data_IF_957949732168
#
_entry.id   IF_957949732168
#
_cell.length_a   1.000
_cell.length_b   1.000
_cell.length_c   1.000
_cell.angle_alpha   90.00
_cell.angle_beta   90.00
_cell.angle_gamma   90.00
#
_symmetry.space_group_name_H-M   'P 1'
#
loop_
_entity.id
_entity.type
_entity.pdbx_description
1 polymer ?
#
# COMPACT_ATOMS: atom_id res chain seq x y z
N UNK A 1 11.42 -16.24 -10.65
CA UNK A 1 11.54 -14.69 -11.64
C UNK A 1 10.89 -13.54 -10.34
N UNK A 2 11.68 -12.70 -10.81
CA UNK A 2 11.27 -11.23 -9.88
C UNK A 2 10.38 -10.47 -10.05
N UNK A 3 9.63 -10.38 -9.70
CA UNK A 3 8.05 -9.11 -10.52
C UNK A 3 8.79 -7.94 -11.16
N UNK A 4 8.14 -8.23 -12.42
CA UNK A 4 8.32 -6.66 -13.09
C UNK A 4 8.22 -5.62 -12.07
N UNK A 5 8.72 -4.44 -12.40
CA UNK A 5 8.45 -3.38 -11.93
C UNK A 5 7.33 -2.92 -12.83
N UNK A 6 6.24 -2.19 -12.20
CA UNK A 6 5.13 -1.83 -12.55
C UNK A 6 4.70 0.35 -12.41
N UNK A 7 4.21 0.79 -13.24
CA UNK A 7 3.64 2.07 -12.90
C UNK A 7 2.39 2.06 -12.25
N UNK A 8 1.70 0.67 -12.64
CA UNK A 8 0.24 0.57 -12.44
C UNK A 8 -0.38 1.75 -10.89
N UNK A 9 0.28 1.88 -9.86
CA UNK A 9 -0.27 2.34 -8.91
C UNK A 9 -0.39 3.93 -9.46
N UNK A 10 -0.11 4.55 -10.00
CA UNK A 10 -0.50 5.93 -10.63
C UNK A 10 -1.78 5.82 -11.15
N UNK A 11 -2.77 4.91 -11.00
CA UNK A 11 -4.28 4.99 -11.53
C UNK A 11 -5.00 4.06 -9.68
N UNK A 12 -4.23 4.14 -9.22
CA UNK A 12 -4.76 3.64 -7.77
C UNK A 12 -4.67 5.52 -6.69
N UNK A 13 -5.32 4.79 -5.50
CA UNK A 13 -5.73 5.74 -3.87
C UNK A 13 -5.61 4.65 -3.34
N UNK A 14 -5.39 5.34 -2.05
CA UNK A 14 -5.69 4.16 -0.64
C UNK A 14 -6.99 3.50 -0.62
N UNK A 15 -8.21 4.04 -0.41
CA UNK A 15 -9.39 3.60 -0.68
C UNK A 15 -9.69 2.84 0.68
N UNK A 16 -9.36 3.62 2.04
CA UNK A 16 -9.17 2.55 2.96
C UNK A 16 -11.08 2.56 3.42
N UNK A 17 -12.21 3.36 3.28
CA UNK A 17 -13.47 2.79 3.15
C UNK A 17 -14.21 1.49 2.28
N UNK A 18 -13.40 1.97 0.86
CA UNK A 18 -13.96 0.73 0.10
C UNK A 18 -13.04 -0.25 0.58
N UNK A 19 -11.47 -0.68 0.80
CA UNK A 19 -11.25 -1.89 1.42
C UNK A 19 -12.15 -2.35 2.71
N UNK A 20 -12.10 -1.64 3.37
CA UNK A 20 -12.84 -2.14 4.62
C UNK A 20 -14.15 -2.83 4.44
N UNK A 21 -14.47 -2.19 3.33
CA UNK A 21 -16.32 -2.74 3.02
C UNK A 21 -15.93 -4.04 2.60
N UNK A 22 -15.06 -4.23 1.17
CA UNK A 22 -14.44 -5.18 0.69
C UNK A 22 -14.11 -6.20 1.67
N UNK A 23 -12.79 -6.50 2.52
CA UNK A 23 -12.39 -7.28 3.13
C UNK A 23 -13.32 -7.70 4.35
N UNK A 24 -14.57 -6.86 4.78
CA UNK A 24 -15.98 -7.36 5.32
C UNK A 24 -16.38 -8.28 5.03
N UNK A 25 -16.85 -8.53 3.05
CA UNK A 25 -17.64 -9.12 2.43
C UNK A 25 -16.40 -10.37 2.11
N UNK A 26 -15.59 -10.14 1.97
CA UNK A 26 -14.52 -10.98 1.46
C UNK A 26 -14.44 -12.15 2.76
N UNK A 27 -14.38 -11.68 4.03
CA UNK A 27 -13.93 -12.55 5.14
C UNK A 27 -15.48 -13.36 5.63
N UNK A 28 -16.33 -12.45 5.03
CA UNK A 28 -17.75 -13.33 5.47
C UNK A 28 -18.06 -14.26 4.56
N UNK A 29 -17.64 -14.57 3.74
CA UNK A 29 -17.26 -15.70 2.65
C UNK A 29 -17.56 -15.92 1.14
N UNK A 30 -18.52 -14.12 1.19
CA UNK A 30 -18.89 -13.86 -0.55
C UNK A 30 -17.68 -13.74 -1.53
N UNK A 31 -17.92 -14.43 -3.11
CA UNK A 31 -17.68 -14.82 -3.79
C UNK A 31 -16.89 -13.17 -4.63
N UNK A 32 -15.55 -13.38 -5.21
CA UNK A 32 -15.27 -11.94 -6.15
C UNK A 32 -16.49 -11.43 -7.13
N UNK A 33 -17.61 -12.61 -7.61
CA UNK A 33 -18.39 -12.01 -8.48
C UNK A 33 -19.82 -11.54 -7.92
N UNK A 34 -20.13 -12.05 -7.10
CA UNK A 34 -20.94 -11.21 -6.05
C UNK A 34 -20.44 -10.13 -5.13
N UNK A 35 -19.22 -9.78 -4.60
CA UNK A 35 -18.82 -8.40 -4.30
C UNK A 35 -18.59 -7.30 -5.50
N UNK A 36 -18.45 -8.15 -6.46
CA UNK A 36 -18.40 -6.90 -8.05
C UNK A 36 -19.64 -6.90 -8.22
N UNK A 37 -20.71 -7.60 -8.31
CA UNK A 37 -22.25 -7.32 -8.51
C UNK A 37 -23.03 -6.10 -7.75
N UNK A 38 -22.53 -6.48 -6.27
CA UNK A 38 -22.48 -5.61 -5.27
C UNK A 38 -22.11 -3.91 -5.71
N UNK A 39 -21.00 -4.13 -6.02
CA UNK A 39 -19.94 -2.56 -6.44
C UNK A 39 -20.42 -1.91 -7.39
N UNK A 40 -21.28 -2.69 -8.55
CA UNK A 40 -21.89 -2.31 -10.08
C UNK A 40 -23.36 -2.08 -9.83
N UNK A 41 -24.11 -2.69 -8.96
CA UNK A 41 -25.64 -3.18 -9.15
C UNK A 41 -26.00 -2.16 -7.95
N UNK A 42 -25.66 -2.36 -6.37
CA UNK A 42 -26.02 -1.59 -5.09
C UNK A 42 -24.86 -0.05 -4.88
N UNK A 43 -24.02 -0.07 -5.99
CA UNK A 43 -22.98 1.23 -6.06
C UNK A 43 -22.36 0.87 -4.25
N UNK A 44 -21.99 -0.36 -4.06
CA UNK A 44 -21.23 -0.54 -2.76
C UNK A 44 -20.11 0.64 -2.62
N UNK A 45 -19.36 1.18 -3.64
CA UNK A 45 -18.06 2.07 -4.22
C UNK A 45 -18.57 3.97 -3.79
N UNK A 46 -20.02 4.10 -4.03
CA UNK A 46 -20.31 5.69 -4.12
C UNK A 46 -19.78 6.28 -5.36
N UNK A 47 -19.87 5.39 -6.41
CA UNK A 47 -18.93 6.06 -7.37
C UNK A 47 -20.24 5.60 -8.69
N UNK A 48 -20.46 7.51 -9.40
CA UNK A 48 -21.66 7.09 -10.07
C UNK A 48 -21.42 6.84 -11.52
N UNK A 49 -19.96 6.89 -11.96
CA UNK A 49 -19.52 6.16 -13.43
C UNK A 49 -19.41 4.28 -13.38
N UNK A 50 -20.06 3.74 -13.86
CA UNK A 50 -19.99 2.30 -13.89
C UNK A 50 -18.51 1.55 -14.61
N UNK A 51 -17.76 2.23 -15.67
CA UNK A 51 -16.46 2.26 -16.15
C UNK A 51 -15.88 2.43 -14.79
N UNK A 52 -15.69 3.17 -14.30
CA UNK A 52 -15.13 3.86 -13.41
C UNK A 52 -14.71 2.62 -12.24
N UNK A 53 -15.73 2.69 -11.51
CA UNK A 53 -16.32 1.30 -10.37
C UNK A 53 -15.66 0.14 -10.79
N UNK A 54 -15.93 -0.36 -11.79
CA UNK A 54 -15.38 -1.58 -12.51
C UNK A 54 -14.07 -1.36 -12.05
N UNK A 55 -12.90 -0.68 -12.78
CA UNK A 55 -11.56 -0.45 -12.69
C UNK A 55 -11.25 -0.39 -11.41
N UNK A 56 -12.05 0.83 -10.07
CA UNK A 56 -11.58 0.16 -8.83
C UNK A 56 -11.80 -0.75 -8.37
N UNK A 57 -12.54 -1.53 -8.65
CA UNK A 57 -13.21 -2.99 -8.09
C UNK A 57 -12.23 -3.47 -8.66
N UNK A 58 -11.43 -3.80 -9.70
CA UNK A 58 -10.40 -4.23 -10.37
C UNK A 58 -8.90 -3.92 -9.27
N UNK A 59 -8.80 -3.31 -8.65
CA UNK A 59 -7.43 -2.70 -7.84
C UNK A 59 -7.60 -3.24 -6.44
N UNK A 60 -8.96 -2.81 -5.95
CA UNK A 60 -9.38 -3.49 -4.42
C UNK A 60 -9.17 -4.69 -4.07
N UNK A 61 -9.24 -5.39 -5.65
CA UNK A 61 -9.78 -6.65 -5.72
C UNK A 61 -8.56 -7.75 -5.61
N UNK A 62 -7.51 -6.87 -6.61
CA UNK A 62 -6.07 -7.45 -6.36
C UNK A 62 -5.69 -7.31 -5.15
N UNK A 63 -5.05 -5.99 -4.64
CA UNK A 63 -5.19 -5.56 -3.12
C UNK A 63 -5.36 -6.56 -2.19
N UNK A 64 -6.27 -6.72 -1.97
CA UNK A 64 -7.25 -7.33 -1.01
C UNK A 64 -7.00 -8.98 -0.99
N UNK A 65 -7.23 -9.38 -1.87
CA UNK A 65 -6.36 -10.75 -2.88
C UNK A 65 -4.86 -11.20 -1.92
N UNK A 66 -4.17 -10.35 -1.69
CA UNK A 66 -2.92 -10.62 -0.79
C UNK A 66 -3.05 -10.99 0.14
N UNK A 67 -4.24 -10.67 1.04
CA UNK A 67 -4.79 -11.23 2.04
C UNK A 67 -5.32 -12.71 2.45
N UNK A 68 -4.76 -13.19 3.16
CA UNK A 68 -6.07 -14.20 3.63
C UNK A 68 -6.42 -13.81 5.03
N UNK A 69 -7.12 -15.35 5.31
CA UNK A 69 -8.57 -14.96 6.00
C UNK A 69 -7.86 -14.91 7.48
N UNK A 70 -6.74 -15.00 8.02
CA UNK A 70 -6.29 -14.58 9.39
C UNK A 70 -5.96 -13.45 9.23
N UNK A 71 -5.48 -12.61 8.59
CA UNK A 71 -5.06 -11.17 8.26
C UNK A 71 -6.17 -10.65 8.17
N UNK A 72 -7.19 -10.90 7.40
CA UNK A 72 -8.41 -10.27 7.27
C UNK A 72 -9.34 -10.37 8.46
N UNK A 73 -8.81 -11.41 9.54
CA UNK A 73 -9.19 -11.43 11.01
C UNK A 73 -8.75 -10.08 12.23
N UNK A 74 -7.55 -10.49 11.70
CA UNK A 74 -6.61 -9.44 12.02
C UNK A 74 -7.17 -7.89 12.16
N UNK A 75 -7.46 -7.63 10.53
CA UNK A 75 -8.20 -6.22 10.68
C UNK A 75 -9.13 -6.07 11.05
N UNK A 76 -10.33 -6.71 10.80
CA UNK A 76 -11.54 -6.66 11.36
C UNK A 76 -11.63 -6.35 12.99
N UNK A 77 -10.43 -6.62 13.43
CA UNK A 77 -10.57 -6.98 14.98
C UNK A 77 -9.64 -5.50 15.58
N UNK A 78 -8.74 -5.41 14.59
CA UNK A 78 -7.45 -4.30 15.08
C UNK A 78 -8.01 -2.78 15.22
N UNK A 79 -7.31 -2.32 15.77
CA UNK A 79 -7.58 -0.93 15.66
C UNK A 79 -7.14 0.31 14.21
N UNK A 80 -7.67 1.05 14.39
CA UNK A 80 -7.66 2.12 12.51
C UNK A 80 -6.27 2.10 12.15
N UNK A 81 -5.25 2.75 13.22
CA UNK A 81 -4.04 2.09 12.98
C UNK A 81 -3.64 0.97 12.17
N UNK A 82 -3.52 -0.34 12.87
CA UNK A 82 -3.31 -1.50 12.01
C UNK A 82 -4.40 -1.99 11.10
N UNK A 83 -5.15 -1.93 10.67
CA UNK A 83 -6.61 -1.72 9.42
C UNK A 83 -5.41 -1.31 8.30
N UNK A 84 -5.08 0.70 8.74
CA UNK A 84 -4.41 1.22 8.01
C UNK A 84 -2.70 0.61 7.15
N UNK A 85 -1.89 0.00 8.13
CA UNK A 85 -0.72 -0.78 7.99
C UNK A 85 -1.51 -1.90 7.35
N UNK A 86 -2.16 -2.54 7.39
CA UNK A 86 -2.55 -3.93 6.81
C UNK A 86 -2.88 -3.82 5.14
N UNK A 87 -3.42 -2.58 4.75
CA UNK A 87 -4.08 -1.76 3.70
C UNK A 87 -2.54 -1.77 2.68
N UNK A 88 -1.97 -1.03 3.32
CA UNK A 88 -0.28 -1.17 3.02
C UNK A 88 0.55 -2.03 2.66
N UNK A 89 0.40 -2.37 3.77
CA UNK A 89 1.55 -4.06 3.43
C UNK A 89 0.12 -4.61 2.23
N UNK A 90 -0.79 -4.83 1.89
CA UNK A 90 -1.44 -4.78 0.42
C UNK A 90 -0.60 -4.24 -0.69
N UNK A 91 -0.90 -3.53 -0.32
CA UNK A 91 -0.51 -2.18 -1.59
C UNK A 91 1.29 -3.25 -1.89
N UNK A 92 1.96 -2.90 -1.14
CA UNK A 92 3.44 -3.05 -1.11
C UNK A 92 3.48 -4.91 -1.77
N UNK A 93 2.83 -5.57 -0.92
CA UNK A 93 3.12 -7.14 -1.58
C UNK A 93 2.36 -6.97 -3.10
N UNK A 94 1.22 -5.85 -3.83
CA UNK A 94 1.55 -5.78 -5.28
C UNK A 94 2.38 -5.20 -5.95
N UNK A 95 2.73 -3.86 -5.36
CA UNK A 95 3.25 -3.57 -5.98
C UNK A 95 4.99 -3.43 -5.52
N UNK A 96 6.30 -4.23 -6.48
CA UNK A 96 7.31 -4.36 -5.90
C UNK A 96 7.99 -3.29 -6.15
N UNK A 97 7.74 -1.93 -6.65
CA UNK A 97 8.36 -0.64 -6.64
C UNK A 97 8.63 0.25 -5.56
N UNK A 98 7.02 0.08 -4.97
CA UNK A 98 6.72 0.87 -3.81
C UNK A 98 7.21 0.04 -2.43
N UNK A 99 7.11 -1.36 -2.14
CA UNK A 99 7.67 -2.19 -1.80
C UNK A 99 8.98 -1.64 -1.42
N UNK A 100 9.85 -1.80 -2.46
CA UNK A 100 11.26 -1.45 -2.36
C UNK A 100 11.71 -0.20 -2.12
N UNK A 101 10.46 1.00 -2.35
CA UNK A 101 10.85 2.56 -1.64
C UNK A 101 10.49 2.66 -0.28
N UNK A 102 9.68 1.95 0.12
CA UNK A 102 9.28 1.43 2.02
C UNK A 102 10.89 0.95 2.23
N UNK A 103 10.93 0.10 1.84
CA UNK A 103 12.35 -1.31 2.29
C UNK A 103 13.74 -0.33 2.45
N UNK A 104 13.91 0.19 1.48
CA UNK A 104 15.38 1.00 1.26
C UNK A 104 15.26 2.63 1.89
N UNK A 105 13.98 3.07 1.37
CA UNK A 105 14.37 4.53 1.96
C UNK A 105 13.73 4.84 2.68
N UNK A 106 12.46 4.87 3.43
CA UNK A 106 11.29 4.87 4.18
C UNK A 106 11.89 3.90 5.96
N UNK A 107 12.03 2.53 5.58
CA UNK A 107 12.54 2.16 7.07
C UNK A 107 14.41 2.18 7.02
N UNK A 108 15.19 2.46 6.28
CA UNK A 108 16.59 3.26 6.27
C UNK A 108 16.74 4.72 7.35
N UNK A 109 15.46 5.58 6.81
CA UNK A 109 15.50 6.61 7.76
C UNK A 109 14.74 6.56 9.32
N UNK A 110 13.86 5.68 9.18
CA UNK A 110 13.39 5.45 10.50
C UNK A 110 14.51 4.59 11.43
N UNK A 111 15.52 3.83 11.03
CA UNK A 111 16.70 3.07 11.81
C UNK A 111 17.71 4.35 11.88
N UNK A 112 17.92 5.24 10.72
CA UNK A 112 18.66 6.35 11.43
C UNK A 112 18.41 7.34 12.27
N UNK A 113 16.87 7.28 12.89
CA UNK A 113 16.16 8.65 13.43
C UNK A 113 15.96 9.80 12.88
N UNK A 114 15.89 9.13 11.26
CA UNK A 114 15.73 10.93 10.53
C UNK A 114 14.01 11.29 10.68
N UNK A 115 13.72 12.29 11.04
CA UNK A 115 12.70 12.55 11.31
C UNK A 115 11.55 13.24 9.99
N UNK A 116 12.54 13.04 8.85
CA UNK A 116 11.29 13.56 7.27
C UNK A 116 11.85 13.01 6.34
N UNK A 117 11.17 12.98 5.63
CA UNK A 117 11.09 12.42 4.27
C UNK A 117 11.18 13.29 3.47
N UNK A 118 12.22 13.29 2.58
CA UNK A 118 12.47 14.87 1.43
C UNK A 118 11.44 14.31 0.21
N UNK A 119 11.25 15.40 -1.07
CA UNK A 119 11.44 15.12 -2.52
C UNK A 119 12.29 14.37 -2.72
N UNK A 120 13.51 14.90 -2.42
CA UNK A 120 14.96 14.51 -3.10
C UNK A 120 15.11 12.95 -2.79
N UNK A 121 14.60 12.60 -1.96
CA UNK A 121 14.87 10.78 -1.07
C UNK A 121 13.64 10.11 -2.39
N UNK A 122 12.87 10.13 -2.32
CA UNK A 122 12.31 9.73 -3.40
C UNK A 122 13.18 9.85 -5.01
N UNK A 123 13.38 10.76 -5.51
CA UNK A 123 13.80 11.03 -6.35
C UNK A 123 15.00 10.50 -6.87
N UNK A 124 16.26 10.38 -5.71
CA UNK A 124 16.90 9.06 -5.87
C UNK A 124 17.07 7.81 -5.98
N UNK A 125 15.68 7.87 -5.16
CA UNK A 125 15.55 6.22 -5.37
C UNK A 125 15.07 5.59 -6.86
N UNK A 126 13.96 7.10 -7.21
CA UNK A 126 13.77 6.09 -8.94
C UNK A 126 14.57 6.36 -9.61
N UNK A 127 15.81 7.72 -9.74
CA UNK A 127 17.46 7.71 -10.25
C UNK A 127 18.07 6.45 -10.20
N UNK A 128 17.96 5.86 -9.11
CA UNK A 128 18.70 4.73 -8.90
C UNK A 128 18.13 3.56 -9.49
N UNK A 129 16.95 3.67 -9.55
CA UNK A 129 15.70 2.33 -9.92
C UNK A 129 15.67 2.37 -11.37
N UNK A 130 15.60 3.87 -12.09
CA UNK A 130 15.88 4.07 -13.88
C UNK A 130 17.69 3.68 -14.29
N UNK A 131 18.47 3.66 -13.52
CA UNK A 131 19.88 3.04 -14.07
C UNK A 131 20.28 1.58 -13.95
N UNK A 132 19.47 0.76 -12.98
CA UNK A 132 19.26 -0.40 -12.79
C UNK A 132 18.49 -1.10 -13.64
N UNK A 133 17.34 -0.81 -14.10
CA UNK A 133 16.30 -1.42 -14.58
C UNK A 133 15.96 -0.18 -16.51
N UNK A 134 15.55 -1.25 -17.42
CA UNK A 134 15.73 -0.60 -18.71
C UNK A 134 14.06 -0.66 -18.32
N UNK A 135 13.37 -0.94 -18.12
CA UNK A 135 11.80 -0.89 -18.36
C UNK A 135 11.85 0.52 -17.65
N UNK A 136 11.84 0.82 -16.48
CA UNK A 136 11.85 2.43 -15.40
C UNK A 136 12.42 3.12 -16.30
N UNK A 137 13.49 3.13 -16.73
CA UNK A 137 14.52 3.77 -17.61
C UNK A 137 13.12 4.37 -18.51
N UNK A 138 12.53 3.83 -18.74
CA UNK A 138 12.21 4.30 -20.03
C UNK A 138 10.77 5.17 -19.66
N UNK A 139 10.42 5.15 -18.35
CA UNK A 139 9.37 6.02 -17.66
C UNK A 139 9.62 7.47 -17.90
N UNK A 140 8.45 8.33 -18.26
CA UNK A 140 8.36 9.43 -18.35
C UNK A 140 8.40 10.37 -16.71
N UNK A 141 8.92 11.62 -17.31
CA UNK A 141 8.76 12.41 -16.09
C UNK A 141 7.47 12.84 -15.26
N UNK A 142 6.39 12.78 -16.36
CA UNK A 142 5.05 12.78 -16.04
C UNK A 142 4.60 11.36 -15.04
N UNK A 143 4.84 10.41 -15.28
CA UNK A 143 4.76 8.95 -14.36
C UNK A 143 5.48 9.03 -13.47
N UNK A 144 6.72 9.38 -13.24
CA UNK A 144 7.36 9.52 -11.81
C UNK A 144 7.02 10.43 -11.05
N UNK A 145 6.37 11.37 -12.16
CA UNK A 145 5.52 12.62 -10.86
C UNK A 145 4.78 11.94 -9.80
N UNK A 146 3.47 11.07 -10.50
CA UNK A 146 2.56 10.46 -10.32
C UNK A 146 2.66 9.80 -9.51
N UNK A 147 4.12 8.86 -9.95
CA UNK A 147 4.31 8.10 -8.44
C UNK A 147 4.61 8.34 -6.92
N UNK A 148 5.24 9.43 -7.50
CA UNK A 148 5.65 9.81 -6.14
C UNK A 148 4.86 10.63 -5.19
N UNK A 149 3.53 11.21 -6.17
CA UNK A 149 2.60 11.86 -5.46
C UNK A 149 1.50 10.58 -4.80
N UNK A 150 1.17 9.52 -5.58
CA UNK A 150 0.99 8.48 -5.08
C UNK A 150 1.51 7.86 -3.93
N UNK A 151 2.81 7.75 -3.90
CA UNK A 151 3.27 6.58 -2.68
C UNK A 151 3.15 7.67 -0.89
N UNK A 152 3.47 8.99 -1.82
CA UNK A 152 3.44 9.56 -0.36
C UNK A 152 2.21 10.29 -0.09
N UNK A 153 1.13 9.84 -0.72
CA UNK A 153 -0.32 10.19 -0.13
C UNK A 153 -0.97 8.36 0.44
N UNK A 154 -0.51 7.35 -0.10
CA UNK A 154 -0.53 6.36 0.28
C UNK A 154 0.30 6.20 1.66
N UNK A 155 1.48 6.80 2.25
CA UNK A 155 1.58 6.31 3.31
C UNK A 155 1.33 7.36 4.25
N UNK A 156 1.09 8.78 3.89
CA UNK A 156 0.08 9.53 4.73
C UNK A 156 -1.08 9.07 5.01
N UNK A 157 -1.65 8.36 4.34
CA UNK A 157 -3.45 7.64 4.90
C UNK A 157 -2.99 6.71 5.51
N UNK A 158 -1.81 5.97 5.47
CA UNK A 158 -1.63 4.87 6.57
C UNK A 158 -1.02 5.50 7.27
N UNK A 159 -0.37 6.51 7.83
CA UNK A 159 -0.16 7.09 8.90
C UNK A 159 1.45 6.83 9.38
N UNK A 160 2.25 6.73 8.09
CA UNK A 160 3.73 6.48 8.21
C UNK A 160 4.62 8.06 8.42
N UNK A 161 3.64 8.63 7.79
CA UNK A 161 3.78 10.36 7.57
C UNK A 161 2.73 11.59 7.82
N UNK A 162 3.24 12.14 8.66
CA UNK A 162 2.23 13.41 8.93
C UNK A 162 2.72 14.05 8.07
N UNK A 163 2.07 15.49 7.27
CA UNK A 163 2.06 16.89 6.90
C UNK A 163 1.64 17.80 7.59
N UNK A 164 3.12 18.55 8.07
CA UNK A 164 3.15 19.51 8.80
C UNK A 164 3.77 20.64 8.39
N UNK A 165 2.94 21.41 7.41
CA UNK A 165 3.14 22.92 6.11
C UNK A 165 3.76 22.01 5.04
N UNK A 166 4.79 22.19 5.05
CA UNK A 166 5.48 21.80 3.68
C UNK A 166 6.37 20.26 3.85
N UNK A 167 6.06 20.04 5.29
CA UNK A 167 7.50 18.57 6.00
C UNK A 167 6.38 17.54 5.87
N UNK A 168 7.32 16.46 5.30
CA UNK A 168 6.69 15.18 5.86
C UNK A 168 7.58 14.41 6.99
N UNK A 169 6.82 14.21 8.19
CA UNK A 169 7.60 13.92 8.84
C UNK A 169 7.02 12.23 9.29
N UNK A 170 8.02 11.72 9.88
CA UNK A 170 8.14 10.20 9.60
C UNK A 170 7.50 9.83 11.23
N UNK A 171 6.05 9.27 10.87
CA UNK A 171 5.62 8.21 12.11
C UNK A 171 5.92 6.92 12.08
N UNK A 172 6.81 6.28 12.16
CA UNK A 172 6.64 4.59 12.38
C UNK A 172 5.80 4.42 13.29
N UNK A 173 4.79 3.47 12.76
CA UNK A 173 3.66 2.54 13.62
C UNK A 173 3.96 1.88 14.75
N UNK A 174 3.48 2.02 15.44
CA UNK A 174 3.25 0.67 16.82
C UNK A 174 2.12 -0.40 15.73
N UNK A 175 3.17 -1.71 15.71
CA UNK A 175 2.56 -3.01 15.53
C UNK A 175 1.78 -3.65 16.39
N UNK A 176 0.79 -4.29 15.83
CA UNK A 176 -0.16 -4.85 16.17
C UNK A 176 0.76 -6.17 16.46
N UNK A 177 0.54 -6.89 17.75
CA UNK A 177 1.56 -8.53 17.96
C UNK A 177 1.05 -9.27 17.38
N UNK A 178 -0.32 -9.57 17.20
CA UNK A 178 -0.97 -10.55 16.16
C UNK A 178 -0.38 -10.64 15.01
N UNK A 179 -0.43 -9.25 14.09
CA UNK A 179 0.11 -9.11 12.64
C UNK A 179 1.96 -9.50 12.76
N UNK A 180 2.37 -8.86 13.65
CA UNK A 180 3.94 -9.38 13.35
C UNK A 180 4.09 -10.72 14.14
N UNK A 181 3.31 -11.55 14.95
CA UNK A 181 3.57 -12.84 14.72
C UNK A 181 3.19 -13.15 13.45
N UNK A 182 2.12 -12.91 12.69
CA UNK A 182 1.31 -13.68 11.48
C UNK A 182 2.55 -13.53 10.60
N UNK A 183 3.16 -12.58 10.59
CA UNK A 183 4.16 -12.23 9.30
C UNK A 183 5.54 -13.21 9.58
N UNK A 184 6.33 -12.85 10.95
CA UNK A 184 7.16 -13.35 11.36
C UNK A 184 7.25 -15.18 10.93
N UNK A 185 5.61 -16.12 11.50
CA UNK A 185 5.51 -17.20 11.23
C UNK A 185 5.04 -17.71 9.94
N UNK A 186 4.82 -16.73 9.02
CA UNK A 186 4.51 -16.89 7.79
C UNK A 186 5.94 -16.58 6.56
N UNK A 187 7.86 -16.14 7.35
CA UNK A 187 8.57 -15.89 6.54
C UNK A 187 8.19 -14.45 5.86
N UNK A 188 7.52 -14.02 5.88
CA UNK A 188 7.39 -12.62 5.44
C UNK A 188 7.68 -11.12 6.39
N UNK A 189 8.63 -11.65 7.32
CA UNK A 189 9.09 -10.11 8.31
C UNK A 189 9.59 -9.31 7.90
N UNK A 190 10.24 -9.36 6.85
CA UNK A 190 10.99 -7.81 5.85
C UNK A 190 9.45 -7.30 5.44
N UNK A 191 8.53 -7.33 5.39
CA UNK A 191 7.14 -6.46 5.76
C UNK A 191 7.21 -5.75 6.53
N UNK A 192 7.29 -6.02 7.59
CA UNK A 192 6.97 -5.56 8.94
C UNK A 192 8.47 -4.94 9.21
N UNK A 193 9.21 -5.21 8.93
CA UNK A 193 10.72 -4.26 8.84
C UNK A 193 10.60 -3.41 7.91
N UNK A 194 10.09 -2.98 7.03
CA UNK A 194 9.73 -2.23 5.90
C UNK A 194 8.85 -0.75 6.45
N UNK A 195 8.10 -0.82 7.34
CA UNK A 195 6.85 -0.20 7.97
C UNK A 195 7.99 0.26 8.95
N UNK A 196 8.09 -0.56 9.92
CA UNK A 196 8.59 -0.07 11.04
C UNK A 196 10.03 0.08 11.73
N UNK A 197 10.79 0.09 10.43
CA UNK A 197 12.36 0.40 10.63
C UNK A 197 12.82 -1.07 11.26
N UNK A 198 12.34 -1.53 12.19
CA UNK A 198 13.23 -2.61 12.77
C UNK A 198 12.16 -3.73 13.20
N UNK A 199 12.66 -5.03 13.92
CA UNK A 199 12.69 -6.03 13.95
C UNK A 199 13.56 -7.03 14.36
#
# INVERSE_FOLDING_TARGET
MEKKYSSGLVSESFWFIECKKIIKLKYDGYSWDGIRAMCLEENLLGISKEYRAKRIFGYLKNRISTLDKKVMKIFLEGDLATQKIIILIAAAKQNRLFYEFLYEVYREKVILGVCELNDSDINIFFKNKQDQNEDVANWTDTTLKRLRSTYMNFMVDAGLLTVNGKKKELTPPVMDIKLEHYFKDNGEIQLIKAVTGVS
#
